data_IF_578554066716
#
_entry.id   IF_578554066716
#
_cell.length_a   1.000
_cell.length_b   1.000
_cell.length_c   1.000
_cell.angle_alpha   90.00
_cell.angle_beta   90.00
_cell.angle_gamma   90.00
#
_symmetry.space_group_name_H-M   'P 1'
#
loop_
_entity.id
_entity.type
_entity.pdbx_description
1 polymer ?
#
# COMPACT_ATOMS: atom_id res chain seq x y z
N UNK A 1 51.59 -20.20 26.28
CA UNK A 1 50.32 -19.96 26.43
C UNK A 1 48.93 -19.52 25.91
N UNK A 2 49.07 -19.29 24.68
CA UNK A 2 48.06 -18.82 24.04
C UNK A 2 47.68 -19.80 23.21
N UNK A 3 48.26 -20.90 22.82
CA UNK A 3 47.57 -22.41 21.73
C UNK A 3 46.93 -23.66 22.93
N UNK A 4 46.15 -23.64 23.83
CA UNK A 4 45.25 -24.09 24.29
C UNK A 4 44.15 -24.06 23.41
N UNK A 5 43.79 -25.48 23.68
CA UNK A 5 42.50 -26.14 22.05
C UNK A 5 41.28 -24.83 22.68
N UNK A 6 41.02 -24.66 23.83
CA UNK A 6 39.96 -23.99 24.33
C UNK A 6 40.19 -22.25 23.81
N UNK A 7 41.46 -21.61 23.49
CA UNK A 7 41.50 -20.36 23.09
C UNK A 7 41.63 -20.40 21.76
N UNK A 8 41.55 -21.36 21.09
CA UNK A 8 41.46 -21.66 19.72
C UNK A 8 40.20 -21.37 19.62
N UNK A 9 39.32 -22.58 20.47
CA UNK A 9 38.08 -22.36 19.46
C UNK A 9 37.00 -21.25 20.04
N UNK A 10 37.08 -20.42 21.31
CA UNK A 10 37.10 -19.35 21.24
C UNK A 10 37.35 -18.05 20.79
N UNK A 11 38.43 -18.23 19.85
CA UNK A 11 39.08 -17.23 18.87
C UNK A 11 38.46 -17.78 17.62
N UNK A 12 37.96 -18.83 16.93
CA UNK A 12 37.12 -19.54 15.91
C UNK A 12 35.55 -18.72 16.09
N UNK A 13 35.23 -18.91 17.37
CA UNK A 13 33.97 -18.60 17.25
C UNK A 13 33.64 -16.60 17.37
N UNK A 14 34.85 -16.23 17.97
CA UNK A 14 34.92 -14.86 17.50
C UNK A 14 35.29 -14.23 16.15
N UNK A 15 35.55 -14.82 15.31
CA UNK A 15 35.72 -14.76 13.88
C UNK A 15 34.40 -14.93 13.05
N UNK A 16 33.64 -16.27 13.58
CA UNK A 16 32.95 -16.35 12.56
C UNK A 16 31.71 -15.66 13.30
N UNK A 17 31.47 -15.13 14.69
CA UNK A 17 30.85 -13.94 14.51
C UNK A 17 30.93 -13.05 13.88
N UNK A 18 32.18 -12.25 13.83
CA UNK A 18 32.60 -11.04 13.15
C UNK A 18 31.78 -11.28 11.77
N UNK A 19 32.22 -12.49 10.91
CA UNK A 19 32.03 -12.71 9.87
C UNK A 19 30.42 -12.50 9.60
N UNK A 20 29.71 -13.24 10.45
CA UNK A 20 28.26 -13.47 10.73
C UNK A 20 28.26 -11.36 10.12
N UNK A 21 28.27 -11.32 11.36
CA UNK A 21 28.06 -9.35 11.63
C UNK A 21 28.65 -8.48 10.29
N UNK A 22 29.35 -9.13 9.55
CA UNK A 22 29.75 -8.03 8.82
C UNK A 22 28.95 -8.59 7.13
N UNK A 23 28.32 -9.48 7.41
CA UNK A 23 27.58 -9.93 6.53
C UNK A 23 25.97 -9.55 6.55
N UNK A 24 25.88 -9.06 7.86
CA UNK A 24 24.19 -8.35 7.91
C UNK A 24 24.59 -7.40 8.07
N UNK A 25 25.65 -6.71 7.94
CA UNK A 25 26.36 -5.30 7.92
C UNK A 25 25.88 -4.45 6.47
N UNK A 26 26.44 -5.38 5.39
CA UNK A 26 26.23 -5.42 4.21
C UNK A 26 24.69 -5.80 3.50
N UNK A 27 24.22 -6.53 4.01
CA UNK A 27 22.58 -6.83 4.25
C UNK A 27 22.04 -5.65 4.44
N UNK A 28 22.46 -4.97 5.33
CA UNK A 28 21.44 -3.77 5.56
C UNK A 28 21.79 -2.48 4.84
N UNK A 29 23.13 -2.54 3.96
CA UNK A 29 22.93 -1.50 3.60
C UNK A 29 22.74 -1.69 1.74
N UNK A 30 22.46 -2.94 1.45
CA UNK A 30 21.59 -3.33 0.20
C UNK A 30 20.30 -3.07 0.60
N UNK A 31 19.71 -3.48 1.92
CA UNK A 31 18.18 -3.19 2.11
C UNK A 31 18.25 -1.55 1.90
N UNK A 32 19.22 -0.92 2.61
CA UNK A 32 19.16 0.33 2.82
C UNK A 32 18.57 1.18 1.16
N UNK A 33 19.64 0.64 0.28
CA UNK A 33 19.68 0.67 -1.05
C UNK A 33 18.17 0.92 -1.84
N UNK A 34 18.03 -0.57 -1.38
CA UNK A 34 16.59 -1.03 -2.11
C UNK A 34 15.12 0.20 -2.03
N UNK A 35 15.81 0.21 -0.20
CA UNK A 35 14.22 1.12 -0.04
C UNK A 35 14.54 2.58 0.23
N UNK A 36 15.84 3.29 -0.30
CA UNK A 36 16.25 4.38 -1.13
C UNK A 36 15.40 4.57 -2.66
N UNK A 37 15.84 3.58 -3.48
CA UNK A 37 15.86 3.28 -4.48
C UNK A 37 13.92 3.74 -4.72
N UNK A 38 13.43 2.67 -4.19
CA UNK A 38 11.81 2.97 -4.13
C UNK A 38 11.02 4.54 -3.78
N UNK A 39 11.97 4.80 -2.79
CA UNK A 39 11.27 6.25 -2.16
C UNK A 39 11.97 7.07 -3.23
N UNK A 40 12.94 7.44 -4.03
CA UNK A 40 13.36 8.02 -4.72
C UNK A 40 11.87 7.80 -5.94
N UNK A 41 11.88 6.76 -6.43
CA UNK A 41 10.69 6.55 -7.36
C UNK A 41 9.70 7.24 -6.79
N UNK A 42 9.08 6.93 -5.63
CA UNK A 42 7.76 7.05 -5.50
C UNK A 42 7.41 8.51 -5.25
N UNK A 43 8.53 9.52 -4.43
CA UNK A 43 8.93 11.27 -4.79
C UNK A 43 8.59 11.07 -6.55
N UNK A 44 9.27 10.94 -7.22
CA UNK A 44 8.89 11.32 -8.53
C UNK A 44 7.74 11.59 -9.12
N UNK A 45 7.22 9.92 -8.83
CA UNK A 45 5.63 9.83 -9.14
C UNK A 45 5.00 10.92 -8.53
N UNK A 46 5.34 10.96 -7.45
CA UNK A 46 4.35 12.07 -6.25
C UNK A 46 4.31 13.26 -6.69
N UNK A 47 5.35 13.53 -7.39
CA UNK A 47 5.36 15.52 -7.86
C UNK A 47 5.12 15.72 -9.67
N UNK A 48 4.74 14.27 -10.13
CA UNK A 48 3.77 14.46 -11.61
C UNK A 48 2.78 14.48 -11.35
N UNK A 49 2.41 15.74 -12.39
CA UNK A 49 0.82 15.98 -12.41
C UNK A 49 0.00 15.23 -11.79
N UNK A 50 -1.44 15.32 -11.60
CA UNK A 50 -2.35 14.07 -11.75
C UNK A 50 -2.84 13.40 -13.00
N UNK A 51 -2.94 12.51 -13.02
CA UNK A 51 -3.17 11.61 -14.50
C UNK A 51 -5.06 12.11 -14.41
N UNK A 52 -4.93 12.40 -15.02
CA UNK A 52 -7.13 11.86 -15.56
C UNK A 52 -7.27 10.61 -16.01
N UNK A 53 -7.63 9.79 -15.07
CA UNK A 53 -7.67 8.69 -15.55
C UNK A 53 -8.40 8.16 -16.87
N UNK A 54 -9.93 9.20 -17.37
CA UNK A 54 -10.55 8.69 -18.54
C UNK A 54 -9.61 8.77 -19.75
N UNK A 55 -8.54 9.55 -19.72
CA UNK A 55 -7.62 9.46 -20.78
C UNK A 55 -6.31 8.18 -20.83
N UNK A 56 -6.18 7.66 -19.97
CA UNK A 56 -5.36 6.64 -19.78
C UNK A 56 -5.91 5.37 -20.36
N UNK A 57 -4.50 4.71 -21.00
CA UNK A 57 -5.06 3.14 -21.17
C UNK A 57 -4.74 2.69 -19.97
N UNK A 58 -5.05 0.89 -20.43
CA UNK A 58 -5.19 -0.02 -19.21
C UNK A 58 -4.13 -0.63 -19.11
N UNK A 59 -3.28 -0.63 -20.30
CA UNK A 59 -2.24 -1.03 -20.98
C UNK A 59 -1.21 -0.65 -20.14
N UNK A 60 -0.97 0.91 -19.42
CA UNK A 60 0.26 2.01 -18.87
C UNK A 60 0.01 1.55 -17.16
N UNK A 61 -1.23 0.53 -16.93
CA UNK A 61 -1.70 0.89 -15.36
C UNK A 61 -0.48 0.68 -14.39
N UNK A 62 0.07 -0.32 -15.06
CA UNK A 62 1.46 -1.15 -14.27
C UNK A 62 2.79 0.13 -14.25
N UNK A 63 2.76 0.77 -14.95
CA UNK A 63 4.07 2.06 -14.69
C UNK A 63 3.42 3.19 -14.11
N UNK A 64 1.79 3.46 -13.83
CA UNK A 64 1.18 4.63 -13.16
C UNK A 64 0.97 4.35 -11.78
N UNK A 65 1.62 2.38 -11.44
CA UNK A 65 1.38 2.65 -9.60
C UNK A 65 1.94 3.87 -8.87
N UNK A 66 1.32 4.17 -7.77
CA UNK A 66 1.86 5.29 -7.11
C UNK A 66 1.11 6.47 -7.51
N UNK A 67 1.02 6.96 -8.64
CA UNK A 67 0.96 8.21 -9.48
C UNK A 67 -0.64 8.65 -8.64
N UNK A 68 -0.42 10.15 -8.59
CA UNK A 68 -1.62 10.73 -8.40
C UNK A 68 -2.73 11.02 -9.33
N UNK A 69 -3.91 10.95 -9.14
CA UNK A 69 -4.58 11.15 -10.52
C UNK A 69 -6.00 11.10 -9.90
N UNK A 70 -6.91 11.85 -10.98
CA UNK A 70 -8.07 12.03 -10.84
C UNK A 70 -9.37 11.19 -11.84
N UNK A 71 -10.37 10.82 -10.87
CA UNK A 71 -11.19 10.24 -11.45
C UNK A 71 -12.46 11.02 -11.59
N UNK A 72 -13.50 10.82 -12.43
CA UNK A 72 -14.61 11.37 -12.22
C UNK A 72 -15.94 10.33 -12.52
N UNK A 73 -16.53 10.09 -11.68
CA UNK A 73 -18.16 9.04 -12.12
C UNK A 73 -18.95 9.17 -11.17
N UNK A 74 -19.78 7.66 -10.96
CA UNK A 74 -21.09 7.75 -9.91
C UNK A 74 -20.78 6.56 -9.29
N UNK A 75 -20.76 6.42 -8.27
CA UNK A 75 -20.43 5.07 -7.72
C UNK A 75 -21.26 3.85 -7.02
N UNK A 76 -21.39 2.67 -7.62
CA UNK A 76 -22.03 1.56 -7.71
C UNK A 76 -22.06 1.02 -5.80
N UNK A 77 -22.95 1.46 -5.17
CA UNK A 77 -23.39 1.10 -3.79
C UNK A 77 -23.88 -0.65 -3.74
N UNK A 78 -24.60 -1.08 -4.61
CA UNK A 78 -24.88 -2.21 -4.90
C UNK A 78 -23.90 -3.08 -4.58
N UNK A 79 -23.20 -3.20 -5.32
CA UNK A 79 -21.22 -3.76 -5.14
C UNK A 79 -20.57 -3.40 -4.46
N UNK A 80 -20.61 -2.59 -3.23
CA UNK A 80 -19.55 -2.10 -2.14
C UNK A 80 -19.35 -3.96 -1.67
N UNK A 81 -17.73 -3.36 -1.63
CA UNK A 81 -17.18 -4.57 -0.48
C UNK A 81 -16.60 -4.27 0.42
N UNK A 82 -16.78 -4.98 1.91
CA UNK A 82 -15.85 -4.37 3.07
C UNK A 82 -14.94 -4.76 3.29
N UNK A 83 -13.33 -4.79 3.05
CA UNK A 83 -12.16 -5.13 3.46
C UNK A 83 -12.47 -5.64 4.92
N UNK A 84 -12.69 -6.92 5.55
CA UNK A 84 -12.61 -6.84 6.91
C UNK A 84 -10.93 -7.40 7.62
N UNK A 85 -10.80 -7.53 8.93
CA UNK A 85 -10.24 -7.68 9.65
C UNK A 85 -9.04 -6.31 9.36
N UNK A 86 -9.58 -4.68 9.60
CA UNK A 86 -9.06 -3.73 10.07
C UNK A 86 -8.65 -2.63 10.64
N UNK A 87 -7.68 -2.68 11.32
CA UNK A 87 -7.66 -1.99 12.62
C UNK A 87 -6.94 -0.82 12.36
N UNK A 88 -7.81 0.82 13.05
CA UNK A 88 -7.62 1.76 13.35
C UNK A 88 -7.35 1.92 14.71
N UNK A 89 -6.64 2.79 15.28
CA UNK A 89 -6.31 3.24 16.39
C UNK A 89 -6.51 2.07 17.56
N UNK A 90 -6.51 0.82 17.47
CA UNK A 90 -6.61 0.11 18.10
C UNK A 90 -8.25 -0.82 18.07
N UNK A 91 -9.18 0.00 17.26
CA UNK A 91 -10.23 -0.38 17.12
C UNK A 91 -10.37 -1.17 15.94
N UNK A 92 -11.48 -2.26 16.02
CA UNK A 92 -11.86 -3.38 14.77
C UNK A 92 -12.78 -2.68 13.61
N UNK A 93 -12.54 -2.53 12.17
CA UNK A 93 -13.43 -2.02 11.60
C UNK A 93 -13.01 -2.38 10.20
N UNK A 94 -13.26 -1.61 9.49
CA UNK A 94 -13.76 -1.89 7.76
C UNK A 94 -12.82 -1.03 6.96
N UNK A 95 -12.78 -1.16 5.66
CA UNK A 95 -12.54 -0.21 4.69
C UNK A 95 -13.49 -0.85 3.36
N UNK A 96 -13.85 0.21 3.32
CA UNK A 96 -15.23 0.20 1.97
C UNK A 96 -14.57 0.01 0.57
N UNK A 97 -14.73 -0.89 0.13
CA UNK A 97 -14.52 -0.88 -1.49
C UNK A 97 -15.13 -0.82 -2.37
N UNK A 98 -15.98 0.42 -2.97
CA UNK A 98 -16.54 0.68 -4.00
C UNK A 98 -16.70 1.20 -4.90
N UNK A 99 -17.53 0.20 -6.25
CA UNK A 99 -16.96 0.48 -7.21
C UNK A 99 -17.30 2.17 -7.86
N UNK A 100 -16.87 3.16 -8.69
CA UNK A 100 -16.90 3.77 -9.32
C UNK A 100 -17.29 3.80 -10.82
N UNK A 101 -17.95 4.11 -11.06
CA UNK A 101 -18.88 3.74 -12.79
C UNK A 101 -18.59 4.87 -13.34
N UNK A 102 -17.55 5.08 -14.47
CA UNK A 102 -16.76 6.18 -15.22
C UNK A 102 -17.75 6.19 -16.20
N UNK A 103 -17.84 7.26 -17.16
CA UNK A 103 -18.73 7.74 -18.63
C UNK A 103 -18.43 6.64 -19.22
N UNK A 104 -17.47 5.91 -19.53
CA UNK A 104 -17.54 4.93 -20.54
C UNK A 104 -17.79 3.47 -20.13
N UNK A 105 -18.57 3.55 -18.85
CA UNK A 105 -19.21 2.03 -18.45
C UNK A 105 -18.24 1.01 -17.83
N UNK A 106 -16.55 1.57 -18.25
CA UNK A 106 -15.97 0.97 -17.14
C UNK A 106 -15.81 1.68 -15.47
N UNK A 107 -15.41 0.54 -14.71
CA UNK A 107 -15.64 0.43 -13.23
C UNK A 107 -14.10 0.78 -13.04
N UNK A 108 -14.19 1.57 -11.48
CA UNK A 108 -12.36 1.22 -10.95
C UNK A 108 -12.50 1.61 -9.43
N UNK A 109 -12.42 0.10 -8.64
CA UNK A 109 -12.14 0.31 -7.53
C UNK A 109 -11.78 1.37 -6.59
N UNK A 110 -12.39 1.72 -5.75
CA UNK A 110 -12.17 3.09 -5.14
C UNK A 110 -12.36 2.42 -3.85
N UNK A 111 -11.19 2.54 -2.29
CA UNK A 111 -11.16 2.89 -1.40
C UNK A 111 -11.57 4.09 -0.48
N UNK A 112 -12.94 4.46 0.12
CA UNK A 112 -13.13 5.51 0.53
C UNK A 112 -12.85 5.68 2.19
N UNK A 113 -12.13 4.35 2.44
CA UNK A 113 -11.96 4.30 4.26
C UNK A 113 -11.97 3.85 4.74
N UNK A 114 -11.97 3.83 6.02
CA UNK A 114 -12.09 2.98 7.10
C UNK A 114 -13.36 3.56 8.21
N UNK A 115 -14.30 2.21 8.62
CA UNK A 115 -15.59 2.56 9.26
C UNK A 115 -15.08 1.75 10.46
N UNK A 116 -15.77 1.61 11.79
CA UNK A 116 -15.57 1.14 13.51
C UNK A 116 -16.49 -0.27 12.59
N UNK A 117 -16.90 -1.43 12.94
CA UNK A 117 -17.12 -2.44 12.93
C UNK A 117 -18.89 -2.60 13.70
N UNK A 118 -18.61 -1.58 14.61
CA UNK A 118 -19.34 -1.69 15.54
C UNK A 118 -20.08 -0.46 14.95
N UNK A 119 -21.93 -1.46 14.84
CA UNK A 119 -22.70 -0.54 14.17
C UNK A 119 -22.75 -0.29 12.89
N UNK A 120 -21.92 -1.55 11.98
CA UNK A 120 -21.37 -1.40 10.81
C UNK A 120 -21.32 -2.66 10.24
N UNK A 121 -22.00 -3.48 11.14
CA UNK A 121 -21.92 -5.23 10.85
C UNK A 121 -22.50 -5.64 9.24
N UNK A 122 -23.90 -5.11 8.73
CA UNK A 122 -24.04 -5.24 7.85
C UNK A 122 -24.02 -4.07 6.78
N UNK A 123 -24.22 -4.40 4.97
CA UNK A 123 -23.94 -3.84 4.26
C UNK A 123 -25.22 -3.23 4.37
N UNK A 124 -26.54 -2.72 4.67
CA UNK A 124 -27.40 -1.93 4.65
C UNK A 124 -26.88 -0.68 5.67
N UNK A 125 -25.78 -0.93 6.84
CA UNK A 125 -25.76 0.03 7.76
C UNK A 125 -24.52 0.87 7.05
N UNK A 126 -24.18 0.46 6.16
CA UNK A 126 -22.86 1.51 5.01
C UNK A 126 -23.13 2.77 4.23
N UNK A 127 -24.81 2.24 4.05
CA UNK A 127 -25.67 3.10 3.46
C UNK A 127 -25.96 4.75 3.86
N UNK A 128 -25.51 4.49 4.76
CA UNK A 128 -25.02 6.10 5.46
C UNK A 128 -24.32 6.81 5.37
N UNK A 129 -23.16 6.20 4.33
CA UNK A 129 -21.87 6.92 4.00
C UNK A 129 -21.58 7.07 2.45
N UNK A 130 -23.41 6.86 2.42
CA UNK A 130 -23.32 7.21 0.64
C UNK A 130 -23.70 8.24 0.46
N UNK A 131 -22.41 9.04 -0.93
CA UNK A 131 -22.95 9.89 -1.35
C UNK A 131 -22.71 10.04 -3.05
N UNK A 132 -24.04 10.34 -3.04
CA UNK A 132 -25.06 10.56 -4.42
C UNK A 132 -24.35 11.58 -5.32
N UNK A 133 -24.97 10.79 -6.46
CA UNK A 133 -23.89 11.25 -7.64
C UNK A 133 -23.18 11.29 -7.95
N UNK A 134 -22.73 12.04 -8.98
CA UNK A 134 -21.54 12.24 -9.97
C UNK A 134 -20.47 13.01 -8.77
N UNK A 135 -19.59 12.26 -8.88
CA UNK A 135 -18.08 13.01 -8.16
C UNK A 135 -16.87 13.00 -8.61
N UNK A 136 -15.76 13.41 -8.56
CA UNK A 136 -14.85 13.91 -8.95
C UNK A 136 -13.61 13.45 -7.54
N UNK A 137 -12.73 12.17 -7.64
CA UNK A 137 -11.98 11.90 -6.40
C UNK A 137 -10.44 12.31 -7.59
N UNK A 138 -10.16 12.78 -5.66
CA UNK A 138 -8.31 12.53 -6.46
C UNK A 138 -7.87 11.72 -5.17
N UNK A 139 -6.66 10.42 -5.80
CA UNK A 139 -5.96 9.51 -5.44
C UNK A 139 -5.00 9.38 -5.99
N UNK A 140 -4.50 8.45 -4.73
CA UNK A 140 -3.44 7.09 -5.94
C UNK A 140 -3.59 6.16 -6.44
N UNK A 141 -2.88 5.51 -6.96
CA UNK A 141 -2.92 4.64 -8.10
C UNK A 141 -2.81 3.53 -7.29
N UNK A 142 -3.26 2.45 -7.40
CA UNK A 142 -2.66 1.29 -6.83
C UNK A 142 -3.00 0.04 -7.19
N UNK A 143 -2.54 -1.30 -7.80
CA UNK A 143 -2.69 -2.18 -8.36
C UNK A 143 -2.47 -3.35 -7.53
#
# INVERSE_FOLDING_TARGET
MLLTPKWILTTLLVLAALAVLARLGIWQLDRLELRRAFNAHYSEVMDMPPLEISTASAEDLSAMEYRAATVTGVYDYEHQIALRNRYHDNVYGYHLLTPLILSDGSAILVERGWIPASGNETPADWRKYDQPGQITLSGILRL
#
